data_IF_742847280728
#
_entry.id   IF_742847280728
#
_cell.length_a   1.000
_cell.length_b   1.000
_cell.length_c   1.000
_cell.angle_alpha   90.00
_cell.angle_beta   90.00
_cell.angle_gamma   90.00
#
_symmetry.space_group_name_H-M   'P 1'
#
loop_
_entity.id
_entity.type
_entity.pdbx_description
1 polymer ?
#
# COMPACT_ATOMS: atom_id res chain seq x y z
N UNK A 1 -6.84 -5.64 -13.74
CA UNK A 1 -6.18 -5.58 -12.53
C UNK A 1 -6.40 -3.79 -12.21
N UNK A 2 -6.47 -3.69 -10.74
CA UNK A 2 -6.77 -2.94 -10.34
C UNK A 2 -5.52 -1.87 -10.55
N UNK A 3 -5.64 -0.16 -10.76
CA UNK A 3 -4.57 0.37 -10.85
C UNK A 3 -4.38 1.13 -9.18
N UNK A 4 -2.42 1.01 -8.74
CA UNK A 4 -2.57 1.76 -8.00
C UNK A 4 -2.28 3.32 -8.38
N UNK A 5 -2.72 3.93 -6.81
CA UNK A 5 -2.29 5.27 -7.13
C UNK A 5 -1.51 5.97 -5.50
N UNK A 6 -0.24 6.35 -5.94
CA UNK A 6 0.25 7.12 -4.82
C UNK A 6 0.11 8.52 -4.75
N UNK A 7 0.31 8.52 -3.13
CA UNK A 7 0.07 9.65 -2.67
C UNK A 7 1.50 10.35 -3.18
N UNK A 8 1.70 11.98 -3.50
CA UNK A 8 3.03 12.51 -3.47
C UNK A 8 4.32 11.75 -2.05
N UNK A 9 3.20 11.74 -1.11
CA UNK A 9 4.03 11.56 0.08
C UNK A 9 4.88 10.16 0.29
N UNK A 10 3.58 9.11 -0.30
CA UNK A 10 3.78 7.96 -0.22
C UNK A 10 4.98 7.58 -1.68
N UNK A 11 5.38 8.68 -2.99
CA UNK A 11 6.17 8.35 -3.91
C UNK A 11 7.44 8.83 -3.23
N UNK A 12 7.53 9.89 -2.50
CA UNK A 12 9.22 10.65 -1.46
C UNK A 12 9.39 9.81 -0.36
N UNK A 13 8.53 8.97 -0.14
CA UNK A 13 8.88 7.83 0.70
C UNK A 13 9.63 6.66 0.32
N UNK A 14 8.81 5.98 -0.94
CA UNK A 14 9.64 4.95 -1.38
C UNK A 14 11.09 4.97 -1.93
N UNK A 15 11.09 6.45 -2.67
CA UNK A 15 12.89 7.19 -3.00
C UNK A 15 13.76 6.90 -2.43
N UNK A 16 12.96 6.95 -1.04
CA UNK A 16 14.33 6.79 0.39
C UNK A 16 14.66 5.40 0.79
N UNK A 17 13.92 4.82 0.17
CA UNK A 17 14.07 3.19 0.74
C UNK A 17 15.49 2.30 0.64
N UNK A 18 16.17 1.94 1.37
CA UNK A 18 17.70 1.03 0.73
C UNK A 18 17.29 0.06 -0.33
N UNK A 19 18.02 -0.18 -1.16
CA UNK A 19 17.72 -1.00 -2.20
C UNK A 19 16.88 -2.37 -2.14
N UNK A 20 17.44 -2.87 -0.74
CA UNK A 20 17.41 -4.23 -0.54
C UNK A 20 15.33 -3.95 -0.34
N UNK A 21 15.21 -2.98 0.52
CA UNK A 21 13.60 -2.84 0.93
C UNK A 21 12.82 -2.27 -0.25
N UNK A 22 13.24 -1.48 -0.92
CA UNK A 22 12.48 -1.18 -2.10
C UNK A 22 12.12 -2.07 -3.14
N UNK A 23 13.21 -3.19 -4.01
CA UNK A 23 12.23 -4.28 -4.11
C UNK A 23 12.09 -5.14 -3.75
N UNK A 24 11.53 -4.99 -2.72
CA UNK A 24 10.11 -5.87 -1.93
C UNK A 24 9.10 -5.60 -1.71
N UNK A 25 9.40 -4.23 -1.54
CA UNK A 25 8.25 -3.12 -1.55
C UNK A 25 7.31 -2.93 -2.98
N UNK A 26 8.58 -2.32 -4.20
CA UNK A 26 7.72 -2.41 -4.82
C UNK A 26 7.33 -4.30 -6.39
N UNK A 27 7.82 -5.27 -5.04
CA UNK A 27 7.11 -6.72 -5.60
C UNK A 27 5.44 -6.35 -5.16
N UNK A 28 5.41 -6.40 -3.39
CA UNK A 28 4.46 -6.31 -3.02
C UNK A 28 3.30 -5.07 -3.43
N UNK A 29 3.64 -4.17 -3.77
CA UNK A 29 2.72 -3.16 -4.39
C UNK A 29 2.20 -3.31 -5.52
N UNK A 30 3.03 -4.17 -6.73
CA UNK A 30 2.35 -4.82 -7.66
C UNK A 30 1.74 -5.99 -7.78
N UNK A 31 2.00 -6.54 -6.74
CA UNK A 31 1.01 -8.07 -6.44
C UNK A 31 -0.40 -7.54 -5.81
N UNK A 32 -0.62 -6.49 -4.90
CA UNK A 32 -2.07 -5.57 -4.91
C UNK A 32 -2.31 -5.18 -6.02
N UNK A 33 -2.46 -5.46 -7.33
CA UNK A 33 -3.29 -4.84 -8.47
C UNK A 33 -3.98 -5.87 -8.71
N UNK A 34 -3.59 -7.46 -8.20
CA UNK A 34 -4.34 -8.62 -8.59
C UNK A 34 -4.88 -9.25 -7.34
N UNK A 35 -4.32 -9.42 -6.40
CA UNK A 35 -4.79 -9.18 -4.69
C UNK A 35 -4.62 -8.27 -3.96
N UNK A 36 -5.54 -7.29 -4.02
CA UNK A 36 -5.65 -6.30 -3.40
C UNK A 36 -6.30 -6.74 -1.74
N UNK A 37 -6.21 -7.62 -1.01
CA UNK A 37 -6.41 -8.06 0.28
C UNK A 37 -5.72 -9.38 0.49
N UNK A 38 -4.34 -9.45 0.67
CA UNK A 38 -4.28 -10.48 0.75
C UNK A 38 -3.54 -11.31 2.34
N UNK A 39 -3.62 -12.11 2.31
CA UNK A 39 -3.67 -13.25 3.44
C UNK A 39 -2.80 -12.36 4.73
N UNK A 40 -1.63 -12.06 4.24
CA UNK A 40 -1.19 -11.30 5.49
C UNK A 40 -1.50 -9.68 5.41
N UNK A 41 -2.30 -9.56 4.97
CA UNK A 41 -2.77 -7.88 5.41
C UNK A 41 -3.68 -7.74 6.03
N UNK A 42 -3.47 -6.48 7.16
CA UNK A 42 -3.72 -6.21 8.29
C UNK A 42 -5.45 -4.49 7.60
N UNK A 43 -6.55 -5.03 8.05
CA UNK A 43 -7.51 -4.33 7.94
C UNK A 43 -6.89 -2.92 9.64
N UNK A 44 -6.48 -1.87 8.49
CA UNK A 44 -6.17 -0.58 9.61
C UNK A 44 -8.03 -0.31 9.92
N UNK A 45 -7.95 0.23 11.54
CA UNK A 45 -9.13 0.65 12.21
C UNK A 45 -9.26 2.16 11.51
N UNK A 46 -10.53 2.57 11.74
CA UNK A 46 -11.09 4.09 11.06
C UNK A 46 -11.33 4.28 9.59
N UNK A 47 -10.85 3.66 8.79
CA UNK A 47 -11.62 3.34 7.43
C UNK A 47 -12.57 3.35 7.01
N UNK A 48 -13.80 2.74 7.81
CA UNK A 48 -15.44 2.78 8.09
C UNK A 48 -15.50 3.38 8.85
N UNK A 49 -15.37 4.04 10.08
CA UNK A 49 -15.78 4.30 11.63
C UNK A 49 -15.61 6.26 11.36
N UNK A 50 -16.84 6.75 10.70
CA UNK A 50 -17.01 7.89 10.72
C UNK A 50 -18.43 7.27 11.54
N UNK A 51 -18.39 7.21 13.00
CA UNK A 51 -19.42 7.18 13.88
C UNK A 51 -20.63 8.35 13.53
N UNK A 52 -21.68 8.06 13.07
CA UNK A 52 -22.64 8.92 13.16
C UNK A 52 -22.91 9.97 14.21
N UNK A 53 -22.70 11.35 14.25
CA UNK A 53 -23.04 12.05 15.79
C UNK A 53 -23.31 11.58 17.21
#
# INVERSE_FOLDING_TARGET
MLKINLSRQATKRLKKLPDKHAKQVATKITELRTNPYPQDSLKLKGYGSISPL
#
